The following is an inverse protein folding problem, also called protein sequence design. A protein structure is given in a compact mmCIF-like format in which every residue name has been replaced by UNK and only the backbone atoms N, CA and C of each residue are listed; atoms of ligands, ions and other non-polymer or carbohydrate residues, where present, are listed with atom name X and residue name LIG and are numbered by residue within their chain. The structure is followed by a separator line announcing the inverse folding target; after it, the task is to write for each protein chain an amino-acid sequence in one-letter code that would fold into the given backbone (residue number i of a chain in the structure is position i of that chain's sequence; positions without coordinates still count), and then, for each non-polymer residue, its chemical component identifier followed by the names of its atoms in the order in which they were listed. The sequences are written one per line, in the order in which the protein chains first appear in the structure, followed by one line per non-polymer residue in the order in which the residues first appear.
data_IF_452890428073
#
_entry.id   IF_452890428073
#
_cell.length_a   1.000
_cell.length_b   1.000
_cell.length_c   1.000
_cell.angle_alpha   90.00
_cell.angle_beta   90.00
_cell.angle_gamma   90.00
#
_symmetry.space_group_name_H-M   'P 1'
#
loop_
_entity.id
_entity.type
_entity.pdbx_description
1 polymer ?
#
# COMPACT_ATOMS: atom_id res chain seq x y z
N UNK A 1 -4.38 -15.28 26.48
CA UNK A 1 -3.52 -13.97 26.31
C UNK A 1 -3.52 -14.33 24.76
N UNK A 2 -3.35 -13.08 24.31
CA UNK A 2 -3.16 -13.14 22.68
C UNK A 2 -1.61 -13.64 21.91
N UNK A 3 -1.76 -15.02 21.44
CA UNK A 3 -0.62 -15.67 20.12
C UNK A 3 0.09 -14.75 19.85
N UNK A 4 1.32 -14.71 19.83
CA UNK A 4 2.16 -13.59 18.60
C UNK A 4 1.90 -14.44 17.58
N UNK A 5 2.10 -13.80 15.85
CA UNK A 5 2.29 -14.38 14.83
C UNK A 5 3.43 -15.31 14.60
N UNK A 6 3.66 -16.30 14.29
CA UNK A 6 4.82 -17.36 13.85
C UNK A 6 6.11 -16.39 12.66
N UNK A 7 5.50 -15.48 12.31
CA UNK A 7 6.35 -14.30 11.11
C UNK A 7 5.28 -12.94 11.35
N UNK A 8 5.92 -12.30 11.16
CA UNK A 8 5.46 -10.87 10.28
C UNK A 8 6.16 -10.39 9.25
N UNK A 9 5.38 -10.07 8.04
CA UNK A 9 5.80 -9.37 6.95
C UNK A 9 4.93 -8.34 6.73
N UNK A 10 5.81 -6.78 6.70
CA UNK A 10 5.00 -5.74 6.39
C UNK A 10 5.05 -5.77 4.78
N UNK A 11 3.24 -5.46 4.35
CA UNK A 11 3.13 -5.25 2.98
C UNK A 11 2.88 -4.37 2.80
N UNK A 12 3.06 -2.64 3.55
CA UNK A 12 3.16 -1.41 3.11
C UNK A 12 4.11 -0.82 4.15
N UNK A 13 5.20 -0.18 3.70
CA UNK A 13 6.04 0.57 4.67
C UNK A 13 6.71 1.37 3.87
N UNK A 14 7.37 2.67 4.21
CA UNK A 14 7.92 3.57 3.23
C UNK A 14 9.50 4.00 3.40
N UNK A 15 9.74 4.10 2.66
CA UNK A 15 11.44 4.46 2.81
C UNK A 15 11.72 5.85 2.18
N UNK A 16 13.22 6.57 2.43
CA UNK A 16 13.34 8.13 1.86
C UNK A 16 12.73 9.27 2.83
N UNK A 17 13.34 10.08 2.63
CA UNK A 17 13.20 11.60 3.16
C UNK A 17 12.06 11.67 3.57
N UNK A 18 11.24 12.06 4.71
CA UNK A 18 10.11 12.35 5.10
C UNK A 18 10.43 14.07 5.41
N UNK A 19 10.15 15.11 4.72
CA UNK A 19 10.35 16.04 4.83
C UNK A 19 9.18 16.73 6.03
N UNK A 20 9.22 16.56 7.15
CA UNK A 20 7.71 17.17 8.08
C UNK A 20 8.13 18.68 8.50
N UNK A 21 8.95 19.47 8.83
CA UNK A 21 9.25 20.86 8.39
C UNK A 21 9.07 21.70 7.38
N UNK A 22 8.87 20.97 6.02
CA UNK A 22 8.04 21.56 4.84
C UNK A 22 6.73 21.78 4.68
N UNK A 23 5.85 21.07 5.95
CA UNK A 23 4.59 21.11 5.76
C UNK A 23 4.20 22.16 6.97
N UNK A 24 4.61 22.26 7.71
CA UNK A 24 4.75 23.68 8.68
C UNK A 24 5.26 24.53 8.26
N UNK A 25 5.05 25.65 7.96
CA UNK A 25 5.87 27.19 7.81
C UNK A 25 6.36 27.43 9.37
N UNK A 26 7.33 26.83 9.84
CA UNK A 26 7.84 27.22 10.86
C UNK A 26 9.06 27.91 11.03
N UNK A 27 9.27 29.12 11.19
CA UNK A 27 10.34 30.00 11.62
C UNK A 27 11.76 28.87 12.21
N UNK A 28 11.58 28.25 13.41
CA UNK A 28 12.35 27.40 14.28
C UNK A 28 11.88 25.65 13.47
N UNK A 29 11.99 25.11 12.66
CA UNK A 29 11.58 23.57 12.43
C UNK A 29 12.18 22.74 13.53
N UNK A 30 11.36 22.64 14.39
CA UNK A 30 10.96 21.48 15.05
C UNK A 30 11.52 19.85 14.56
N UNK A 31 12.76 19.31 14.23
CA UNK A 31 12.89 17.97 13.55
C UNK A 31 11.98 17.30 14.67
N UNK A 32 11.02 16.38 14.26
CA UNK A 32 10.57 15.93 15.55
C UNK A 32 11.27 14.50 15.48
N UNK A 33 11.54 14.57 16.46
CA UNK A 33 12.92 13.26 17.02
C UNK A 33 12.23 11.93 16.71
N UNK A 34 11.12 12.00 16.33
CA UNK A 34 10.25 10.35 15.50
C UNK A 34 10.21 10.23 13.97
N UNK A 35 10.99 11.29 13.53
CA UNK A 35 11.41 11.10 12.15
C UNK A 35 12.88 11.40 11.72
N UNK A 36 13.49 10.92 12.59
CA UNK A 36 15.02 10.39 12.34
C UNK A 36 14.94 9.37 11.62
N UNK A 37 14.07 8.85 10.75
CA UNK A 37 14.01 8.25 9.63
C UNK A 37 14.93 7.75 8.79
N UNK A 38 15.46 7.16 8.57
CA UNK A 38 16.34 6.93 7.70
C UNK A 38 16.20 6.69 6.41
N UNK A 39 16.65 7.59 5.44
CA UNK A 39 16.41 7.08 3.71
C UNK A 39 17.52 6.19 3.36
N UNK A 40 17.88 5.22 4.14
CA UNK A 40 18.93 4.40 3.33
C UNK A 40 18.50 3.14 3.92
N UNK A 41 18.51 1.84 2.64
CA UNK A 41 18.83 0.75 3.06
C UNK A 41 18.92 -0.08 4.46
N UNK A 42 19.88 0.56 4.91
CA UNK A 42 20.65 0.29 6.05
C UNK A 42 19.91 -0.22 7.20
N UNK A 43 19.02 1.06 7.11
CA UNK A 43 17.84 1.69 8.50
C UNK A 43 16.82 0.57 8.32
N UNK A 44 16.36 0.75 7.12
CA UNK A 44 14.92 -0.74 6.66
C UNK A 44 15.88 -1.80 7.55
N UNK A 45 16.81 -2.28 7.20
CA UNK A 45 17.69 -3.44 7.96
C UNK A 45 17.19 -3.16 9.25
N UNK A 46 17.72 -2.36 9.90
CA UNK A 46 17.57 -2.29 11.09
C UNK A 46 16.30 -2.18 11.92
N UNK A 47 15.19 -1.42 11.23
CA UNK A 47 13.80 -1.89 11.34
C UNK A 47 13.50 -2.68 11.64
N UNK A 48 13.87 -3.64 10.38
CA UNK A 48 13.15 -5.24 10.02
C UNK A 48 13.88 -5.72 11.30
N UNK A 49 15.17 -5.70 11.51
CA UNK A 49 15.40 -6.62 12.68
C UNK A 49 15.13 -6.49 14.17
N UNK A 50 14.97 -4.88 14.19
CA UNK A 50 14.19 -4.53 15.80
C UNK A 50 12.58 -5.10 16.01
N UNK A 51 11.82 -5.33 14.68
CA UNK A 51 10.29 -5.22 14.92
C UNK A 51 9.94 -7.23 14.68
N UNK A 52 11.33 -7.47 14.36
CA UNK A 52 11.21 -8.48 13.68
C UNK A 52 10.09 -9.16 12.26
N UNK A 53 10.51 -8.02 11.53
CA UNK A 53 9.88 -8.24 10.23
C UNK A 53 10.79 -8.92 9.28
N UNK A 54 9.85 -10.44 8.70
CA UNK A 54 10.96 -11.05 8.43
C UNK A 54 10.98 -10.53 6.69
N UNK A 55 10.02 -9.96 6.00
CA UNK A 55 10.15 -9.58 4.80
C UNK A 55 9.43 -8.22 5.01
N UNK A 56 9.59 -7.09 3.63
CA UNK A 56 9.18 -5.80 3.64
C UNK A 56 8.45 -5.65 2.23
N UNK A 57 7.46 -5.19 1.91
CA UNK A 57 7.23 -4.16 0.50
C UNK A 57 7.05 -2.95 1.03
N UNK A 58 8.27 -2.51 0.09
CA UNK A 58 9.02 -1.04 0.49
C UNK A 58 8.17 -0.02 -0.54
N UNK A 59 7.82 1.16 -0.38
CA UNK A 59 7.65 2.42 -1.31
C UNK A 59 8.17 3.47 -0.90
N UNK A 60 9.16 4.53 -1.86
CA UNK A 60 9.09 5.67 -1.31
C UNK A 60 8.55 6.41 -0.50
N UNK A 61 8.38 7.71 0.20
CA UNK A 61 7.93 8.67 0.73
C UNK A 61 7.62 9.40 -0.94
N UNK A 62 6.86 10.76 -0.67
CA UNK A 62 6.17 11.56 -1.38
C UNK A 62 7.45 12.24 -2.28
N UNK A 63 8.45 12.54 -1.22
CA UNK A 63 9.36 13.66 -1.80
C UNK A 63 9.10 14.93 -1.34
N UNK A 64 9.92 15.59 -1.79
CA UNK A 64 10.24 17.07 -1.40
C UNK A 64 10.00 17.97 -3.26
N UNK A 65 9.24 19.00 -2.93
CA UNK A 65 8.24 19.59 -2.17
C UNK A 65 6.69 18.54 -1.94
N UNK A 66 6.07 18.03 -1.16
CA UNK A 66 5.26 17.24 -0.96
C UNK A 66 3.80 17.36 -1.82
N UNK A 67 3.94 17.91 -3.01
CA UNK A 67 2.95 17.80 -4.00
C UNK A 67 3.02 17.52 -5.11
N UNK A 68 4.18 16.36 -5.43
CA UNK A 68 4.69 15.65 -6.71
C UNK A 68 5.19 14.79 -5.69
N UNK A 69 5.12 13.50 -6.97
CA UNK A 69 5.85 12.40 -6.88
C UNK A 69 7.61 12.65 -6.99
N UNK A 70 8.30 12.43 -6.26
CA UNK A 70 9.76 12.12 -6.54
C UNK A 70 9.97 10.84 -7.19
N UNK A 71 10.14 10.95 -8.77
CA UNK A 71 10.49 9.56 -8.87
C UNK A 71 11.88 8.86 -8.97
N UNK A 72 12.92 10.49 -8.35
CA UNK A 72 14.13 9.66 -8.55
C UNK A 72 13.89 8.93 -6.67
N UNK A 73 12.96 8.56 -5.96
CA UNK A 73 13.20 8.20 -4.90
C UNK A 73 12.53 6.42 -5.14
N UNK A 74 12.20 6.68 -6.53
CA UNK A 74 12.33 4.58 -6.87
C UNK A 74 13.60 4.24 -6.63
N UNK A 75 14.78 5.03 -7.12
CA UNK A 75 16.27 4.53 -6.81
C UNK A 75 16.56 4.25 -5.59
N UNK A 76 16.19 5.03 -4.46
CA UNK A 76 16.05 4.57 -3.29
C UNK A 76 15.59 3.72 -3.02
N UNK A 77 14.12 3.21 -3.18
CA UNK A 77 13.57 1.95 -3.22
C UNK A 77 14.26 0.47 -3.63
N UNK A 78 14.88 0.75 -4.76
CA UNK A 78 15.65 -0.07 -5.86
C UNK A 78 16.89 -0.29 -5.25
N UNK A 79 17.62 0.68 -4.31
CA UNK A 79 19.11 0.37 -3.79
C UNK A 79 18.23 -0.70 -2.52
N UNK A 80 17.72 -0.77 -1.69
CA UNK A 80 17.05 -0.98 -0.58
C UNK A 80 16.71 -2.25 -1.06
N UNK A 81 16.39 -2.65 -2.40
CA UNK A 81 14.92 -4.14 -2.11
C UNK A 81 16.65 -4.86 -3.41
N UNK A 82 17.61 -4.23 -3.91
CA UNK A 82 18.79 -5.17 -4.29
C UNK A 82 20.30 -5.17 -3.25
N UNK A 83 19.66 -4.38 -2.53
CA UNK A 83 21.20 -4.99 -1.48
C UNK A 83 19.79 -5.61 0.17
N UNK A 84 19.22 -5.89 -0.01
CA UNK A 84 18.29 -6.75 0.91
C UNK A 84 17.84 -7.53 0.36
N UNK A 85 17.58 -9.04 1.05
CA UNK A 85 16.86 -10.20 0.12
C UNK A 85 15.31 -9.90 0.69
N UNK A 86 15.57 -9.80 1.64
CA UNK A 86 14.18 -9.12 2.17
C UNK A 86 13.06 -7.95 1.76
N UNK A 87 13.76 -7.52 0.96
CA UNK A 87 13.02 -6.73 0.80
C UNK A 87 12.12 -6.84 -0.71
N UNK A 88 11.17 -6.24 -1.22
CA UNK A 88 10.38 -5.82 -2.35
C UNK A 88 9.99 -4.87 -2.55
N UNK A 89 10.15 -4.19 -3.57
CA UNK A 89 9.47 -2.75 -4.23
C UNK A 89 8.83 -2.71 -4.92
N UNK A 90 7.94 -1.59 -4.41
CA UNK A 90 6.44 -1.19 -5.16
C UNK A 90 6.92 0.40 -5.64
N UNK A 91 7.07 0.82 -6.92
CA UNK A 91 7.34 1.70 -7.59
C UNK A 91 6.26 2.77 -8.22
N UNK A 92 6.55 4.17 -7.60
CA UNK A 92 5.82 5.28 -8.18
C UNK A 92 5.65 5.30 -9.47
N UNK A 93 4.19 5.69 -9.78
CA UNK A 93 3.67 6.21 -11.06
C UNK A 93 2.80 7.40 -11.07
N UNK A 94 2.60 7.74 -11.79
CA UNK A 94 1.12 8.75 -11.60
C UNK A 94 0.28 9.07 -12.66
N UNK A 95 -1.05 8.95 -12.95
CA UNK A 95 -1.73 8.84 -14.24
C UNK A 95 -1.78 10.58 -14.54
N UNK A 96 -1.41 11.56 -14.06
CA UNK A 96 -1.37 12.84 -14.42
C UNK A 96 -0.50 13.08 -15.72
N UNK A 97 -0.80 13.48 -16.50
CA UNK A 97 -0.14 14.16 -17.99
C UNK A 97 1.03 14.81 -17.51
N UNK A 98 1.19 15.58 -16.82
CA UNK A 98 2.15 16.33 -16.40
C UNK A 98 3.63 15.48 -15.74
N UNK A 99 3.23 14.41 -15.65
CA UNK A 99 4.09 13.07 -15.13
C UNK A 99 4.55 12.09 -16.16
N UNK A 100 4.01 12.24 -16.73
CA UNK A 100 3.78 11.09 -18.64
C UNK A 100 4.90 10.63 -18.42
N UNK A 101 5.84 11.19 -18.85
CA UNK A 101 7.52 10.48 -18.96
C UNK A 101 7.76 10.20 -17.83
N UNK A 102 8.32 10.64 -16.75
CA UNK A 102 8.57 10.33 -15.50
C UNK A 102 7.61 8.88 -15.52
N UNK A 103 6.57 8.49 -15.37
CA UNK A 103 5.82 7.62 -15.44
C UNK A 103 6.44 6.36 -16.29
N UNK A 104 6.09 6.75 -17.77
CA UNK A 104 6.90 5.49 -18.38
C UNK A 104 8.46 5.39 -18.40
N UNK A 105 9.21 5.98 -17.64
CA UNK A 105 10.38 5.76 -17.15
C UNK A 105 10.27 4.98 -16.12
N UNK A 106 9.41 4.95 -14.66
CA UNK A 106 9.32 4.36 -13.56
C UNK A 106 8.94 2.89 -14.48
N UNK A 107 8.27 2.50 -15.35
CA UNK A 107 7.66 1.63 -15.62
C UNK A 107 8.39 0.42 -16.51
N UNK A 108 9.64 1.55 -16.75
CA UNK A 108 10.57 0.17 -17.40
C UNK A 108 11.35 -0.67 -16.22
N UNK A 109 11.07 -0.07 -14.81
CA UNK A 109 11.71 -0.85 -13.42
C UNK A 109 10.57 -1.42 -13.39
N UNK A 110 9.48 -2.38 -14.03
CA UNK A 110 8.47 -3.41 -13.91
C UNK A 110 9.08 -5.18 -14.06
N UNK A 111 9.80 -4.54 -15.13
CA UNK A 111 10.71 -5.92 -15.23
C UNK A 111 11.65 -6.73 -14.26
N UNK A 112 12.18 -6.04 -13.44
CA UNK A 112 13.19 -6.10 -12.37
C UNK A 112 12.72 -6.78 -11.59
N UNK A 113 13.31 -8.27 -10.88
CA UNK A 113 12.80 -9.35 -10.24
C UNK A 113 12.05 -9.14 -8.77
N UNK A 114 12.90 -7.65 -8.09
CA UNK A 114 12.19 -7.39 -6.97
C UNK A 114 11.34 -6.24 -7.09
N UNK A 115 10.57 -6.06 -8.37
CA UNK A 115 9.36 -4.97 -8.63
C UNK A 115 8.47 -6.09 -8.37
N UNK A 116 7.56 -6.15 -7.51
CA UNK A 116 6.23 -6.84 -7.56
C UNK A 116 5.07 -6.01 -7.35
N UNK A 117 5.03 -4.34 -7.31
CA UNK A 117 3.88 -3.54 -7.40
C UNK A 117 4.54 -2.86 -8.18
N UNK A 118 2.96 -1.61 -8.35
CA UNK A 118 3.18 -0.07 -8.92
C UNK A 118 2.08 0.51 -7.50
N UNK A 119 2.34 1.77 -7.36
CA UNK A 119 2.23 2.72 -6.55
C UNK A 119 1.50 4.01 -6.77
N UNK A 120 0.42 4.60 -6.55
CA UNK A 120 -0.07 6.12 -6.75
C UNK A 120 -0.82 6.34 -5.93
N UNK A 121 -1.41 7.84 -5.99
CA UNK A 121 -1.81 8.42 -5.55
C UNK A 121 -2.83 9.85 -5.79
N UNK A 122 -3.79 9.83 -5.38
CA UNK A 122 -4.96 10.77 -5.84
C UNK A 122 -5.01 12.47 -5.21
N UNK A 123 -4.01 12.06 -3.75
CA UNK A 123 -3.98 13.28 -3.14
C UNK A 123 -3.26 14.42 -3.74
N UNK A 124 -2.48 13.85 -4.64
CA UNK A 124 -1.40 14.99 -5.56
C UNK A 124 -1.92 15.49 -6.68
N UNK A 125 -3.51 15.35 -6.35
CA UNK A 125 -4.33 15.58 -8.20
C UNK A 125 -4.91 14.20 -8.62
N UNK A 126 -5.63 14.67 -9.89
CA UNK A 126 -6.78 13.72 -10.58
C UNK A 126 -7.81 13.23 -9.78
N UNK A 127 -8.29 11.97 -10.59
CA UNK A 127 -9.16 11.46 -9.77
C UNK A 127 -9.17 10.24 -9.94
N UNK A 128 -9.43 8.98 -9.25
CA UNK A 128 -9.19 7.50 -10.01
C UNK A 128 -10.63 7.20 -10.44
N UNK A 129 -11.77 7.90 -10.60
CA UNK A 129 -12.66 7.51 -11.19
C UNK A 129 -12.26 7.07 -13.29
N UNK A 130 -12.59 6.51 -13.88
CA UNK A 130 -12.14 6.60 -15.12
C UNK A 130 -13.15 7.28 -15.72
N UNK A 131 -14.11 7.70 -15.37
CA UNK A 131 -15.43 8.06 -15.93
C UNK A 131 -15.14 9.48 -16.22
N UNK A 132 -13.90 10.37 -15.34
CA UNK A 132 -13.57 11.64 -14.65
C UNK A 132 -12.40 11.64 -15.91
N UNK A 133 -11.67 10.83 -16.80
CA UNK A 133 -10.60 11.02 -17.12
C UNK A 133 -10.16 11.54 -18.87
N UNK A 134 -9.44 12.18 -18.86
CA UNK A 134 -9.58 12.85 -20.14
C UNK A 134 -8.65 11.44 -21.18
N UNK A 135 -7.83 11.73 -22.24
CA UNK A 135 -7.69 11.00 -23.46
C UNK A 135 -6.52 10.33 -22.89
N UNK A 136 -5.31 11.59 -22.80
CA UNK A 136 -3.91 11.40 -22.26
C UNK A 136 -4.00 10.74 -20.98
N UNK A 137 -4.93 10.91 -20.16
CA UNK A 137 -4.83 10.55 -18.32
C UNK A 137 -5.32 9.10 -18.50
N UNK A 138 -6.11 8.65 -19.54
CA UNK A 138 -6.60 7.27 -19.64
C UNK A 138 -5.28 6.48 -20.23
N UNK A 139 -4.99 7.21 -21.38
CA UNK A 139 -3.60 6.54 -21.91
C UNK A 139 -2.73 6.30 -20.91
N UNK A 140 -2.28 7.02 -20.04
CA UNK A 140 -1.64 7.14 -19.22
C UNK A 140 -1.62 5.62 -18.15
N UNK A 141 -2.86 5.51 -17.67
CA UNK A 141 -3.60 4.94 -16.78
C UNK A 141 -3.56 3.44 -17.66
N UNK A 142 -3.90 3.19 -18.66
CA UNK A 142 -3.95 2.18 -19.52
C UNK A 142 -2.80 1.22 -19.86
N UNK A 143 -1.90 2.24 -19.92
CA UNK A 143 -0.35 2.00 -19.90
C UNK A 143 0.40 1.02 -18.45
N UNK A 144 -0.10 1.68 -17.59
CA UNK A 144 -0.41 1.42 -16.15
C UNK A 144 -0.34 -0.23 -15.96
N UNK A 145 -1.63 -0.38 -16.08
CA UNK A 145 -2.70 -1.29 -15.86
C UNK A 145 -1.95 -2.50 -17.08
N UNK A 146 -1.62 -2.23 -18.15
CA UNK A 146 -1.10 -3.29 -18.96
C UNK A 146 0.04 -3.91 -18.52
N UNK A 147 0.95 -3.13 -18.21
CA UNK A 147 2.58 -3.39 -17.53
C UNK A 147 2.36 -4.02 -15.66
N UNK A 148 0.89 -3.34 -15.54
CA UNK A 148 0.58 -4.60 -14.16
C UNK A 148 0.35 -6.49 -14.56
N UNK A 149 -0.42 -6.48 -15.48
CA UNK A 149 -0.88 -7.59 -16.07
C UNK A 149 0.34 -8.56 -17.22
N UNK A 150 1.35 -7.43 -17.83
CA UNK A 150 2.38 -8.28 -18.01
C UNK A 150 2.91 -8.87 -17.29
N UNK A 151 3.17 -8.25 -16.14
CA UNK A 151 4.32 -8.69 -14.88
C UNK A 151 3.61 -9.21 -13.60
N UNK A 152 2.77 -9.66 -13.99
CA UNK A 152 1.90 -9.91 -12.78
C UNK A 152 2.03 -9.37 -11.82
N UNK A 153 2.02 -7.94 -11.87
CA UNK A 153 1.87 -6.89 -10.75
C UNK A 153 1.25 -6.75 -9.66
N UNK A 154 0.72 -6.20 -8.47
CA UNK A 154 -0.24 -5.49 -8.03
C UNK A 154 -0.22 -3.94 -8.00
N UNK A 155 -1.35 -3.37 -7.91
CA UNK A 155 -1.41 -1.59 -7.83
C UNK A 155 -1.97 -1.27 -7.01
N UNK A 156 -0.69 -1.21 -5.93
CA UNK A 156 -1.43 -0.36 -4.51
C UNK A 156 -1.79 1.06 -5.16
N UNK A 157 -3.41 1.98 -4.72
CA UNK A 157 -4.32 2.95 -4.66
C UNK A 157 -3.86 3.14 -3.16
N UNK A 158 -3.18 4.19 -2.93
CA UNK A 158 -3.57 5.52 -1.68
C UNK A 158 -5.00 5.71 -1.47
N UNK A 159 -5.87 5.49 -0.50
CA UNK A 159 -6.93 5.47 0.28
C UNK A 159 -7.07 6.48 1.19
N UNK A 160 -8.02 7.66 1.12
CA UNK A 160 -8.16 8.48 2.35
C UNK A 160 -9.58 9.02 2.91
N UNK A 161 -9.69 9.42 3.80
CA UNK A 161 -11.35 9.95 3.51
C UNK A 161 -11.41 11.40 3.10
N UNK A 162 -12.50 11.38 2.20
CA UNK A 162 -12.57 12.41 1.13
C UNK A 162 -11.93 12.75 0.15
N UNK A 163 -12.30 13.54 -0.61
CA UNK A 163 -11.12 14.38 -1.43
C UNK A 163 -11.06 13.35 -2.59
N UNK A 164 -10.19 13.18 -3.73
CA UNK A 164 -9.94 12.55 -5.09
C UNK A 164 -9.77 10.92 -4.25
N UNK A 165 -9.05 10.66 -2.85
CA UNK A 165 -8.54 9.69 -2.43
C UNK A 165 -9.62 9.02 -1.61
N UNK A 166 -11.19 9.66 -1.97
CA UNK A 166 -12.46 8.52 -1.20
C UNK A 166 -12.76 7.81 -1.83
N UNK A 167 -13.12 6.40 -0.90
CA UNK A 167 -13.11 4.81 -1.62
C UNK A 167 -14.18 5.17 -2.75
N UNK A 168 -15.13 5.81 -2.28
CA UNK A 168 -16.21 6.09 -3.25
C UNK A 168 -15.82 6.14 -4.91
N UNK A 169 -14.69 7.12 -4.82
CA UNK A 169 -13.91 7.08 -6.53
C UNK A 169 -13.24 5.85 -7.30
N UNK A 170 -13.05 5.11 -6.34
CA UNK A 170 -12.21 3.65 -6.68
C UNK A 170 -12.99 3.01 -7.28
N UNK A 171 -14.43 2.51 -7.09
CA UNK A 171 -15.54 1.91 -7.16
C UNK A 171 -15.70 1.68 -8.72
N UNK A 172 -15.35 3.35 -9.47
CA UNK A 172 -15.11 2.24 -11.10
C UNK A 172 -14.17 1.92 -11.41
N UNK A 173 -13.13 2.38 -11.27
CA UNK A 173 -11.83 1.83 -11.49
C UNK A 173 -11.52 0.45 -11.13
N UNK A 174 -11.94 -0.05 -10.13
CA UNK A 174 -12.18 -1.33 -9.44
C UNK A 174 -13.23 -2.66 -10.52
N UNK A 175 -14.25 -1.85 -10.86
CA UNK A 175 -15.10 -2.20 -11.30
C UNK A 175 -14.79 -2.62 -12.82
N UNK A 176 -13.81 -1.55 -13.20
CA UNK A 176 -13.35 -1.63 -14.45
C UNK A 176 -11.78 -2.70 -15.19
N UNK A 177 -11.15 -2.54 -14.39
CA UNK A 177 -10.00 -3.29 -14.00
C UNK A 177 -9.62 -4.49 -12.95
N UNK A 178 -10.30 -4.59 -12.01
CA UNK A 178 -9.72 -5.52 -10.85
C UNK A 178 -10.10 -6.94 -11.40
N UNK A 179 -10.91 -7.21 -12.82
CA UNK A 179 -10.89 -8.71 -13.06
C UNK A 179 -9.72 -9.20 -13.98
N UNK A 180 -9.16 -8.11 -14.52
CA UNK A 180 -7.82 -8.38 -15.04
C UNK A 180 -6.56 -8.35 -14.34
N UNK A 181 -6.76 -6.61 -13.41
CA UNK A 181 -5.53 -6.57 -12.49
C UNK A 181 -5.69 -6.65 -11.35
N UNK A 182 -4.60 -6.88 -10.48
CA UNK A 182 -4.28 -7.00 -9.26
C UNK A 182 -4.49 -5.56 -8.67
N UNK A 183 -5.96 -5.17 -7.84
CA UNK A 183 -5.87 -3.78 -7.24
C UNK A 183 -5.79 -4.03 -5.86
N UNK A 184 -4.59 -2.66 -5.22
CA UNK A 184 -4.71 -3.01 -3.20
C UNK A 184 -5.04 -1.80 -3.46
N UNK A 185 -6.05 -1.49 -2.57
CA UNK A 185 -6.64 -0.39 -1.86
C UNK A 185 -5.88 -0.10 -0.55
N UNK A 186 -4.92 0.42 -0.05
CA UNK A 186 -3.89 1.12 0.77
C UNK A 186 -5.06 1.77 1.88
N UNK A 187 -5.09 1.32 3.09
CA UNK A 187 -5.56 2.24 4.05
C UNK A 187 -7.22 1.34 4.54
N UNK A 188 -7.58 0.76 3.26
CA UNK A 188 -8.78 0.05 3.60
C UNK A 188 -9.81 0.94 3.71
N UNK A 189 -9.97 1.84 3.11
CA UNK A 189 -10.73 2.96 2.32
C UNK A 189 -10.40 4.38 3.12
N UNK A 190 -9.47 4.10 4.36
CA UNK A 190 -8.90 5.77 5.11
C UNK A 190 -9.94 6.30 6.17
N UNK A 191 -10.68 5.26 6.73
CA UNK A 191 -11.11 5.99 7.80
C UNK A 191 -13.11 6.01 7.59
N UNK A 192 -13.55 6.20 8.78
CA UNK A 192 -14.67 5.44 9.14
C UNK A 192 -15.78 5.50 7.93
N UNK A 193 -16.27 6.19 7.49
CA UNK A 193 -16.98 6.34 5.97
C UNK A 193 -16.63 6.12 5.38
N UNK A 194 -15.41 5.35 4.61
CA UNK A 194 -14.62 4.85 4.08
C UNK A 194 -14.80 2.73 4.30
N UNK A 195 -14.26 3.05 5.91
CA UNK A 195 -14.64 1.40 6.37
C UNK A 195 -16.35 1.06 5.75
N UNK A 196 -17.38 1.84 6.12
CA UNK A 196 -18.50 1.97 5.78
C UNK A 196 -18.94 1.30 4.57
N UNK A 197 -18.45 1.86 3.56
CA UNK A 197 -18.55 1.41 2.25
C UNK A 197 -17.91 -0.01 1.55
N UNK A 198 -16.59 0.39 2.20
CA UNK A 198 -15.65 -0.94 1.42
C UNK A 198 -15.51 -2.01 1.90
N UNK A 199 -16.24 -2.13 3.32
CA UNK A 199 -16.65 -3.46 3.92
C UNK A 199 -17.14 -4.46 2.93
N UNK A 200 -18.41 -4.37 2.89
CA UNK A 200 -19.60 -5.01 1.88
C UNK A 200 -19.11 -5.02 0.63
N UNK A 201 -18.40 -3.86 0.04
CA UNK A 201 -18.29 -3.70 -1.20
C UNK A 201 -17.23 -5.17 -1.78
N UNK A 202 -16.05 -4.96 -1.06
CA UNK A 202 -14.97 -5.21 -0.71
C UNK A 202 -14.89 -7.15 -0.75
N UNK A 203 -16.15 -7.17 0.39
CA UNK A 203 -16.81 -8.48 0.17
C UNK A 203 -17.45 -9.16 -0.83
N UNK A 204 -18.01 -8.46 -1.32
CA UNK A 204 -18.87 -8.71 -2.88
C UNK A 204 -17.94 -9.07 -3.92
N UNK A 205 -16.42 -8.11 -3.92
CA UNK A 205 -15.95 -8.02 -5.38
C UNK A 205 -15.29 -9.46 -5.13
N UNK A 206 -14.75 -9.79 -4.11
CA UNK A 206 -14.18 -10.98 -4.14
C UNK A 206 -14.92 -12.11 -4.57
N UNK A 207 -16.28 -12.37 -3.78
CA UNK A 207 -17.14 -13.38 -4.39
C UNK A 207 -17.38 -13.19 -5.83
N UNK A 208 -17.38 -11.89 -6.40
CA UNK A 208 -17.45 -11.63 -8.09
C UNK A 208 -16.50 -12.29 -8.91
N UNK A 209 -15.33 -12.58 -8.48
CA UNK A 209 -14.02 -13.20 -8.73
C UNK A 209 -12.75 -11.82 -9.12
N UNK A 210 -12.98 -10.42 -8.11
CA UNK A 210 -12.51 -9.65 -8.88
C UNK A 210 -11.40 -9.52 -7.88
N UNK A 211 -9.69 -9.32 -8.44
CA UNK A 211 -8.57 -9.18 -7.88
C UNK A 211 -8.38 -8.23 -6.84
N UNK A 212 -9.52 -8.13 -5.54
CA UNK A 212 -8.95 -7.21 -4.48
C UNK A 212 -8.38 -7.03 -3.83
N UNK A 213 -7.57 -6.37 -3.07
CA UNK A 213 -6.98 -6.38 -2.15
C UNK A 213 -6.71 -5.30 -0.92
N UNK A 214 -6.60 -5.19 0.18
CA UNK A 214 -6.26 -4.40 1.13
C UNK A 214 -4.97 -4.43 2.07
N UNK A 215 -4.89 -3.57 2.64
CA UNK A 215 -3.70 -3.49 3.95
C UNK A 215 -4.91 -3.44 5.43
N UNK A 216 -4.34 -3.19 6.75
CA UNK A 216 -4.68 -2.66 7.26
C UNK A 216 -4.44 -1.44 8.21
N UNK A 217 -3.08 -0.75 7.37
CA UNK A 217 -2.70 0.38 8.09
C UNK A 217 -3.44 1.43 8.07
N UNK A 218 -3.86 2.33 8.75
CA UNK A 218 -4.30 3.65 9.21
C UNK A 218 -5.67 3.44 9.22
N UNK A 219 -6.35 2.21 9.07
CA UNK A 219 -7.66 1.67 9.39
C UNK A 219 -7.66 1.74 10.92
N UNK A 220 -8.56 2.32 10.89
CA UNK A 220 -9.40 2.56 12.39
C UNK A 220 -9.85 1.62 12.82
N UNK A 221 -9.49 1.00 14.42
CA UNK A 221 -9.41 0.04 15.08
C UNK A 221 -11.04 -0.39 14.70
N UNK A 222 -12.01 -0.04 15.03
CA UNK A 222 -12.92 -0.61 14.47
C UNK A 222 -13.55 -1.33 13.07
N UNK A 223 -13.11 -0.81 12.03
CA UNK A 223 -12.76 -0.96 10.94
C UNK A 223 -12.06 -2.17 10.48
N UNK A 224 -10.74 -2.41 10.88
CA UNK A 224 -9.98 -3.42 10.99
C UNK A 224 -10.91 -4.70 11.67
N UNK A 225 -11.15 -4.45 12.87
CA UNK A 225 -12.23 -5.63 13.46
C UNK A 225 -13.49 -6.31 13.02
N UNK A 226 -13.98 -4.90 12.05
CA UNK A 226 -15.33 -5.48 11.30
C UNK A 226 -14.87 -6.37 10.33
N UNK A 227 -14.36 -5.82 9.29
CA UNK A 227 -13.79 -6.04 7.72
C UNK A 227 -13.12 -8.06 8.39
N UNK A 228 -12.46 -8.10 9.34
CA UNK A 228 -11.76 -9.14 9.41
C UNK A 228 -13.18 -10.38 10.28
N UNK A 229 -13.66 -9.73 10.83
CA UNK A 229 -14.64 -10.53 11.64
C UNK A 229 -15.91 -10.68 10.91
N UNK A 230 -16.29 -10.49 9.41
CA UNK A 230 -16.62 -10.22 8.54
C UNK A 230 -15.98 -11.89 7.80
N UNK A 231 -14.91 -11.35 7.11
CA UNK A 231 -14.11 -12.44 6.46
C UNK A 231 -14.27 -13.57 7.34
N UNK A 232 -14.03 -13.95 8.57
CA UNK A 232 -13.85 -14.93 9.54
C UNK A 232 -15.41 -15.38 9.36
N UNK A 233 -16.45 -14.51 9.31
CA UNK A 233 -17.99 -15.39 9.64
C UNK A 233 -18.30 -15.89 8.14
N UNK A 234 -18.08 -15.07 7.44
CA UNK A 234 -18.05 -15.67 5.99
C UNK A 234 -17.11 -16.63 5.36
N UNK A 235 -15.94 -16.63 5.22
CA UNK A 235 -15.33 -17.57 4.96
C UNK A 235 -14.45 -16.95 3.62
N UNK A 236 -14.80 -15.56 3.28
CA UNK A 236 -14.57 -15.06 1.82
C UNK A 236 -13.18 -14.05 2.19
N UNK A 237 -12.56 -13.77 1.47
CA UNK A 237 -11.30 -12.73 1.26
C UNK A 237 -10.46 -12.71 2.18
N UNK A 238 -10.25 -14.30 3.38
CA UNK A 238 -9.11 -14.20 3.90
C UNK A 238 -7.51 -14.15 3.46
N UNK A 239 -7.72 -14.31 2.26
CA UNK A 239 -6.36 -14.20 1.64
C UNK A 239 -6.04 -13.23 1.05
N UNK A 240 -7.08 -11.69 0.98
CA UNK A 240 -6.84 -10.74 0.49
C UNK A 240 -6.80 -9.41 1.16
N UNK A 241 -6.49 -9.89 2.48
CA UNK A 241 -6.21 -8.86 3.67
C UNK A 241 -4.79 -9.11 3.92
N UNK A 242 -3.82 -7.98 4.17
CA UNK A 242 -2.37 -7.75 4.47
C UNK A 242 -2.23 -6.70 5.96
N UNK A 243 -0.91 -7.52 6.70
CA UNK A 243 -0.67 -6.47 7.72
C UNK A 243 -0.10 -5.63 6.62
N UNK A 244 -0.10 -3.96 6.92
CA UNK A 244 1.11 -2.65 6.58
C UNK A 244 1.43 -2.42 7.54
N UNK A 245 2.43 -1.52 8.39
CA UNK A 245 2.41 -0.97 9.43
C UNK A 245 2.67 0.39 8.49
N UNK A 246 2.55 1.00 7.64
CA UNK A 246 2.73 2.20 7.20
C UNK A 246 3.83 3.29 7.37
N UNK A 247 4.78 2.63 8.49
CA UNK A 247 5.90 3.30 8.67
C UNK A 247 6.48 4.09 8.16
N UNK A 248 6.89 5.09 8.15
CA UNK A 248 7.05 6.13 9.39
C UNK A 248 5.64 6.61 9.45
N UNK A 249 4.57 6.79 8.50
CA UNK A 249 3.54 7.64 8.59
C UNK A 249 2.43 7.08 9.88
N UNK A 250 2.98 5.81 10.00
CA UNK A 250 2.01 5.44 11.10
C UNK A 250 3.01 4.87 12.28
N UNK A 251 2.85 4.14 13.50
CA UNK A 251 3.62 3.46 14.17
C UNK A 251 3.32 1.99 14.02
N UNK A 252 4.68 1.52 13.80
CA UNK A 252 4.42 -0.10 13.79
C UNK A 252 3.94 -1.14 15.20
N UNK A 253 4.10 -0.74 16.44
CA UNK A 253 3.86 -1.35 17.51
C UNK A 253 1.84 -1.32 17.25
N UNK A 254 1.70 0.39 16.99
CA UNK A 254 0.22 0.62 17.46
C UNK A 254 -0.62 -0.50 15.84
N UNK A 255 -0.03 -0.89 14.77
CA UNK A 255 -0.58 -0.80 13.44
C UNK A 255 -0.60 -2.47 13.99
N UNK A 256 0.15 -3.39 14.52
CA UNK A 256 0.51 -4.63 15.07
C UNK A 256 -0.22 -5.19 16.06
N UNK A 257 -0.32 -4.36 17.45
CA UNK A 257 -1.75 -4.67 17.89
C UNK A 257 -3.00 -4.72 17.84
N UNK A 258 -2.93 -3.41 17.51
CA UNK A 258 -4.34 -2.73 16.68
C UNK A 258 -4.94 -4.58 15.96
N UNK A 259 -4.41 -5.53 15.04
CA UNK A 259 -4.96 -6.76 14.71
C UNK A 259 -4.57 -7.76 15.61
N UNK A 260 -3.34 -8.19 16.07
CA UNK A 260 -3.15 -9.20 17.09
C UNK A 260 -4.12 -9.07 18.44
N UNK A 261 -4.74 -7.93 18.98
CA UNK A 261 -5.82 -7.59 19.61
C UNK A 261 -6.66 -8.49 19.34
N UNK A 262 -7.01 -8.11 18.40
CA UNK A 262 -8.33 -8.61 17.66
C UNK A 262 -9.21 -10.28 18.31
N UNK A 263 -10.12 -10.41 19.07
CA UNK A 263 -10.59 -11.09 19.89
C UNK A 263 -11.34 -12.12 19.38
N UNK A 264 -11.96 -11.34 18.39
CA UNK A 264 -13.14 -12.39 17.31
C UNK A 264 -12.74 -13.03 16.14
N UNK A 265 -11.64 -13.05 15.80
CA UNK A 265 -11.04 -13.95 15.01
C UNK A 265 -9.82 -14.90 15.30
N UNK A 266 -10.04 -16.07 14.12
CA UNK A 266 -8.60 -16.92 14.99
C UNK A 266 -7.52 -16.96 14.91
N UNK A 267 -6.59 -17.65 14.93
CA UNK A 267 -5.28 -17.61 14.99
C UNK A 267 -4.85 -17.64 13.60
N UNK A 268 -5.72 -18.61 12.98
CA UNK A 268 -5.34 -18.87 11.34
C UNK A 268 -5.76 -17.39 10.24
N UNK A 269 -6.62 -17.02 10.82
CA UNK A 269 -6.98 -15.66 10.27
C UNK A 269 -6.04 -14.48 10.13
N UNK A 270 -5.16 -14.17 11.39
CA UNK A 270 -4.34 -13.71 11.68
C UNK A 270 -2.90 -13.96 11.30
N UNK A 271 -2.33 -15.56 10.88
CA UNK A 271 -1.54 -15.77 10.52
C UNK A 271 -1.52 -15.27 9.00
N UNK A 272 -2.61 -15.67 8.63
CA UNK A 272 -2.96 -15.10 6.94
C UNK A 272 -2.58 -13.75 6.91
N UNK A 273 -3.27 -12.70 7.75
CA UNK A 273 -2.96 -11.05 7.41
C UNK A 273 -1.29 -10.70 8.03
N UNK A 274 -0.91 -11.51 8.52
CA UNK A 274 0.59 -11.10 9.17
C UNK A 274 1.69 -11.63 7.92
N UNK A 275 1.25 -12.72 7.10
CA UNK A 275 2.43 -13.84 6.86
C UNK A 275 2.06 -14.04 5.40
N UNK A 276 1.27 -15.26 5.75
CA UNK A 276 0.88 -16.15 4.33
C UNK A 276 0.42 -15.99 3.30
N UNK A 277 -0.63 -14.66 2.96
CA UNK A 277 -0.80 -13.92 1.91
C UNK A 277 -0.13 -13.45 1.39
N UNK A 278 0.77 -12.72 2.19
CA UNK A 278 1.93 -12.41 1.13
C UNK A 278 2.74 -13.26 0.76
N UNK A 279 3.17 -14.10 1.33
CA UNK A 279 3.69 -15.46 0.78
C UNK A 279 3.48 -16.01 -0.21
N UNK A 280 1.95 -16.54 -0.41
CA UNK A 280 1.14 -16.67 -1.22
C UNK A 280 1.34 -15.54 -2.69
N UNK A 281 1.00 -14.13 -2.50
CA UNK A 281 0.86 -13.95 -3.33
C UNK A 281 1.97 -13.56 -4.23
N UNK A 282 2.98 -13.55 -3.50
CA UNK A 282 4.59 -13.00 -3.99
C UNK A 282 5.61 -14.50 -4.10
N UNK A 283 4.88 -15.89 -4.12
CA UNK A 283 5.66 -16.66 -4.07
C UNK A 283 6.65 -16.99 -5.36
N UNK A 284 7.92 -17.38 -5.69
CA UNK A 284 8.93 -17.21 -6.36
C UNK A 284 9.00 -15.77 -6.84
N UNK A 285 8.80 -14.53 -6.22
CA UNK A 285 9.62 -13.26 -6.08
C UNK A 285 10.33 -13.46 -5.22
N UNK A 286 11.58 -12.30 -5.79
CA UNK A 286 12.65 -11.97 -4.69
C UNK A 286 14.05 -12.94 -4.84
#
# INVERSE_FOLDING_TARGET
MATHPKKIIDAHCHIGEIPPWKFYDLEHPVKPTVYDYPDTASFMKQHMDEFRVERALVMSNYGVPVHEISFDLNEVVMDAATSNDRILAAIWVSFLPRNAEMTRKALTLAAESRVVALKTTFLLGGNPDPGSWDEETKAIADECFDVCEQHDLIFHFHTSPGGSSDISNFIPLVERYGQRCKIYLVHFGGGVSGHIRLVPKFLQWVKDGYKVYTDTSWAIGFGARWLLTEIENSGVGGDRVFFGSDEPWSDFDSEYWKINGIRTISQELKERVFWRNYEELYAGRG
#
